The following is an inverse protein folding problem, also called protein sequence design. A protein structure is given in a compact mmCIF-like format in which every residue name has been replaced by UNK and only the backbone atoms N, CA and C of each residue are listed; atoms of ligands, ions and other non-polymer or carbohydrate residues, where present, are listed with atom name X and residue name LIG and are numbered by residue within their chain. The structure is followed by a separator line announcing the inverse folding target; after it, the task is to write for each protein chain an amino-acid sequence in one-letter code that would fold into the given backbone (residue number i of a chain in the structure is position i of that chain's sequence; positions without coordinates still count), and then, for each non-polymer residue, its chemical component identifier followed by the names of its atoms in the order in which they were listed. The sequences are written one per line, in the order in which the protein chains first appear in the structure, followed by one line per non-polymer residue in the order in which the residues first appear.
data_IF_918196973941
#
_entry.id   IF_918196973941
#
_cell.length_a   1.000
_cell.length_b   1.000
_cell.length_c   1.000
_cell.angle_alpha   90.00
_cell.angle_beta   90.00
_cell.angle_gamma   90.00
#
_symmetry.space_group_name_H-M   'P 1'
#
loop_
_entity.id
_entity.type
_entity.pdbx_description
1 polymer ?
#
# COMPACT_ATOMS: atom_id res chain seq x y z
N UNK A 1 -2.74 -2.77 8.25
CA UNK A 1 -2.06 -1.59 8.21
C UNK A 1 -2.34 -1.69 6.33
N UNK A 2 -2.54 -0.39 5.98
CA UNK A 2 -2.74 -0.34 4.32
C UNK A 2 -1.16 0.54 4.30
N UNK A 3 -0.62 0.15 2.61
CA UNK A 3 0.61 0.98 1.68
C UNK A 3 -0.12 0.88 0.74
N UNK A 4 0.47 2.07 0.22
CA UNK A 4 0.71 2.59 -1.31
C UNK A 4 2.59 3.11 -1.67
N UNK A 5 3.17 2.17 -2.65
CA UNK A 5 4.30 2.65 -3.27
C UNK A 5 4.35 2.84 -4.75
N UNK A 6 5.23 3.95 -4.77
CA UNK A 6 5.41 4.01 -6.53
C UNK A 6 6.87 4.00 -6.65
N UNK A 7 7.04 3.27 -7.84
CA UNK A 7 8.10 3.28 -8.59
C UNK A 7 9.24 4.78 -8.97
N UNK A 8 8.63 5.67 -8.49
CA UNK A 8 9.56 6.67 -8.09
C UNK A 8 10.10 6.59 -6.62
N UNK A 9 9.97 5.87 -5.55
CA UNK A 9 10.35 5.60 -4.44
C UNK A 9 9.69 5.96 -3.54
N UNK A 10 8.14 6.45 -3.64
CA UNK A 10 7.41 7.18 -3.18
C UNK A 10 6.58 6.38 -2.12
N UNK A 11 6.46 6.20 -0.44
CA UNK A 11 5.43 5.80 0.24
C UNK A 11 4.82 5.97 0.88
N UNK A 12 3.63 5.92 1.19
CA UNK A 12 2.34 6.63 2.07
C UNK A 12 1.73 5.03 2.53
N UNK A 13 1.50 5.05 3.66
CA UNK A 13 0.86 4.30 4.55
C UNK A 13 -0.24 4.50 5.47
N UNK A 14 -0.96 3.37 6.38
CA UNK A 14 -1.66 3.93 7.60
C UNK A 14 -1.50 2.82 8.21
N UNK A 15 -1.32 3.17 9.38
CA UNK A 15 -1.43 1.67 10.57
C UNK A 15 -3.25 1.53 11.17
N UNK A 16 -3.53 0.39 11.40
CA UNK A 16 -5.15 0.51 12.35
C UNK A 16 -4.90 -0.71 13.12
N UNK A 17 -5.72 -1.28 13.80
CA UNK A 17 -6.04 -2.57 14.77
C UNK A 17 -7.51 -2.67 14.23
N UNK A 18 -7.37 -4.44 13.66
CA UNK A 18 -8.20 -4.85 13.31
C UNK A 18 -8.18 -5.47 11.46
N UNK A 19 -9.28 -5.76 11.04
CA UNK A 19 -9.31 -5.78 9.46
C UNK A 19 -9.27 -4.60 8.24
N UNK A 20 -9.10 -5.07 7.78
CA UNK A 20 -9.48 -3.82 6.67
C UNK A 20 -10.95 -3.49 6.19
N UNK A 21 -11.42 -2.81 6.06
CA UNK A 21 -12.88 -2.15 5.45
C UNK A 21 -12.95 -1.43 4.79
N UNK A 22 -13.79 -1.12 3.92
CA UNK A 22 -14.07 0.32 3.21
C UNK A 22 -13.89 1.15 4.02
N UNK A 23 -14.41 2.11 4.83
CA UNK A 23 -14.28 3.06 5.49
C UNK A 23 -12.96 3.24 5.51
N UNK A 24 -11.82 2.47 5.92
CA UNK A 24 -10.78 2.48 6.34
C UNK A 24 -9.74 3.10 4.86
N UNK A 25 -10.63 2.04 3.68
CA UNK A 25 -9.92 2.50 2.74
C UNK A 25 -9.94 3.50 1.61
N UNK A 26 -11.44 4.26 1.93
CA UNK A 26 -11.32 5.69 2.09
C UNK A 26 -10.99 6.61 2.63
N UNK A 27 -10.41 6.02 4.08
CA UNK A 27 -9.61 7.39 4.77
C UNK A 27 -8.18 7.03 4.53
N UNK A 28 -7.53 5.98 3.81
CA UNK A 28 -6.70 6.04 3.17
C UNK A 28 -6.85 6.70 2.09
N UNK A 29 -7.61 6.52 0.70
CA UNK A 29 -7.42 7.06 -0.14
C UNK A 29 -7.76 8.96 -0.16
N UNK A 30 -8.42 9.36 0.75
CA UNK A 30 -8.77 10.68 1.06
C UNK A 30 -7.38 11.62 1.48
N UNK A 31 -6.86 10.11 1.99
CA UNK A 31 -4.85 10.92 2.63
C UNK A 31 -4.31 10.82 1.40
N UNK A 32 -4.39 10.33 -0.04
CA UNK A 32 -3.67 10.19 -1.26
C UNK A 32 -4.21 11.64 -1.44
N UNK A 33 -4.96 11.75 -1.55
CA UNK A 33 -5.80 13.11 -3.09
C UNK A 33 -5.17 14.35 -2.13
N UNK A 34 -4.73 14.30 -0.35
CA UNK A 34 -4.37 15.50 0.14
C UNK A 34 -3.21 15.73 0.15
N UNK A 35 -1.88 14.54 0.00
CA UNK A 35 -0.99 14.81 0.06
C UNK A 35 0.14 14.03 -1.29
N UNK A 36 -0.27 14.04 -2.17
CA UNK A 36 -0.21 13.76 -3.63
C UNK A 36 -0.67 14.63 -4.70
N UNK A 37 -0.12 15.71 -5.29
CA UNK A 37 -0.45 15.97 -6.17
C UNK A 37 -1.15 15.31 -7.86
N UNK A 38 -1.81 16.29 -8.36
CA UNK A 38 -1.86 15.80 -9.86
C UNK A 38 -3.08 14.74 -9.91
N UNK A 39 -3.20 14.13 -10.74
CA UNK A 39 -4.17 12.62 -11.06
C UNK A 39 -3.25 11.67 -10.34
N UNK A 40 -4.02 10.75 -9.83
CA UNK A 40 -3.53 9.32 -8.97
C UNK A 40 -4.38 8.13 -9.43
N UNK A 41 -3.12 7.75 -10.00
CA UNK A 41 -3.84 6.21 -10.30
C UNK A 41 -3.42 5.13 -9.09
N UNK A 42 -4.28 4.56 -8.48
CA UNK A 42 -4.27 3.39 -7.36
C UNK A 42 -4.69 1.95 -7.70
N UNK A 43 -3.41 1.43 -7.98
CA UNK A 43 -3.43 -0.27 -8.30
C UNK A 43 -3.94 -1.00 -7.13
N UNK A 44 -4.58 -2.18 -6.82
CA UNK A 44 -5.13 -2.86 -5.60
C UNK A 44 -5.58 -3.78 -6.06
N UNK A 45 -5.03 -4.76 -4.97
CA UNK A 45 -5.39 -6.46 -4.67
C UNK A 45 -6.98 -6.58 -5.05
N UNK A 46 -7.41 -7.58 -4.82
CA UNK A 46 -9.16 -8.23 -4.71
C UNK A 46 -9.69 -8.20 -3.49
N UNK A 47 -8.95 -7.26 -2.51
CA UNK A 47 -9.71 -7.76 -1.28
C UNK A 47 -11.26 -6.64 -1.34
N UNK A 48 -12.36 -7.73 -0.75
CA UNK A 48 -12.78 -6.93 -1.29
C UNK A 48 -13.53 -6.29 -0.48
N UNK A 49 -13.16 -5.37 0.47
CA UNK A 49 -13.10 -3.77 1.03
C UNK A 49 -12.63 -3.01 -0.08
N UNK A 50 -11.60 -3.26 -1.01
CA UNK A 50 -12.03 -2.25 -1.73
C UNK A 50 -13.20 -2.46 -3.44
N UNK A 51 -13.57 -3.41 -2.88
CA UNK A 51 -14.88 -3.63 -4.43
C UNK A 51 -16.26 -3.34 -3.81
N UNK A 52 -16.44 -2.50 -2.73
CA UNK A 52 -17.65 -2.39 -1.86
C UNK A 52 -18.27 -0.86 -2.56
N UNK A 53 -19.68 -1.07 -2.59
CA UNK A 53 -20.23 -0.02 -3.37
C UNK A 53 -20.27 1.43 -2.96
N UNK A 54 -19.99 1.74 -1.12
CA UNK A 54 -19.32 2.77 -0.82
C UNK A 54 -18.11 3.04 -1.01
N UNK A 55 -17.53 2.34 -1.61
CA UNK A 55 -15.98 2.81 -2.31
C UNK A 55 -16.05 3.06 -3.81
N UNK A 56 -16.86 1.95 -4.26
CA UNK A 56 -16.76 2.74 -5.47
C UNK A 56 -17.93 4.46 -6.02
N UNK A 57 -19.17 4.24 -5.55
CA UNK A 57 -19.48 5.42 -4.88
C UNK A 57 -18.76 6.65 -4.94
N UNK A 58 -17.82 6.23 -3.80
CA UNK A 58 -16.71 7.77 -3.07
C UNK A 58 -15.35 7.49 -4.43
N UNK A 59 -15.27 6.61 -4.71
CA UNK A 59 -13.95 6.60 -6.28
C UNK A 59 -14.87 7.87 -7.53
N UNK A 60 -16.02 7.21 -7.85
CA UNK A 60 -16.98 8.04 -8.52
C UNK A 60 -16.83 9.68 -8.54
N UNK A 61 -16.64 10.16 -7.13
CA UNK A 61 -16.97 11.24 -6.97
C UNK A 61 -15.87 11.82 -6.94
N UNK A 62 -14.75 11.34 -6.86
CA UNK A 62 -13.25 12.50 -7.22
C UNK A 62 -12.68 11.43 -8.56
N UNK A 63 -13.37 11.35 -9.64
CA UNK A 63 -12.86 10.73 -10.67
C UNK A 63 -11.81 12.19 -11.43
N UNK A 64 -12.05 12.72 -10.82
CA UNK A 64 -11.57 13.95 -11.78
C UNK A 64 -9.93 14.06 -11.09
N UNK A 65 -9.53 13.36 -10.12
CA UNK A 65 -8.24 13.38 -10.16
C UNK A 65 -7.97 11.90 -9.52
N UNK A 66 -8.85 10.79 -9.39
CA UNK A 66 -8.37 9.31 -8.63
C UNK A 66 -8.96 8.42 -9.13
N UNK A 67 -8.18 7.65 -10.19
CA UNK A 67 -8.42 6.29 -10.67
C UNK A 67 -8.26 5.10 -9.94
N UNK A 68 -8.83 3.51 -9.50
CA UNK A 68 -9.01 2.96 -9.23
C UNK A 68 -9.06 1.90 -10.17
N UNK A 69 -7.68 0.57 -10.26
CA UNK A 69 -7.43 -0.33 -10.41
C UNK A 69 -6.92 -1.31 -10.26
N UNK A 70 -7.52 -2.50 -10.43
CA UNK A 70 -7.35 -3.93 -9.68
C UNK A 70 -6.62 -4.23 -10.54
N UNK A 71 -5.58 -5.79 -9.74
CA UNK A 71 -5.21 -6.67 -10.50
C UNK A 71 -5.74 -7.79 -10.77
N UNK A 72 -5.30 -8.51 -11.73
CA UNK A 72 -5.91 -9.80 -12.15
C UNK A 72 -5.90 -10.77 -10.51
N UNK A 73 -7.38 -11.73 -10.60
CA UNK A 73 -7.54 -12.41 -8.89
C UNK A 73 -6.02 -13.29 -9.37
N UNK A 74 -5.98 -13.66 -7.55
CA UNK A 74 -4.72 -15.01 -7.53
C UNK A 74 -4.05 -14.52 -8.33
N UNK A 75 -2.88 -13.08 -8.59
CA UNK A 75 -2.36 -12.49 -8.68
C UNK A 75 -0.74 -11.55 -7.85
N UNK A 76 -0.62 -11.87 -6.39
CA UNK A 76 -0.21 -11.30 -5.42
C UNK A 76 1.71 -11.03 -5.92
N UNK A 77 2.03 -11.84 -7.24
CA UNK A 77 3.44 -11.34 -7.40
C UNK A 77 3.25 -10.48 -8.68
N UNK A 78 2.42 -9.91 -8.56
CA UNK A 78 2.19 -8.61 -9.39
C UNK A 78 2.08 -7.37 -8.36
N UNK A 79 1.87 -7.28 -7.24
CA UNK A 79 1.61 -6.53 -6.44
C UNK A 79 2.65 -6.30 -5.96
N UNK A 80 3.89 -5.05 -6.18
CA UNK A 80 4.75 -4.07 -5.64
C UNK A 80 5.04 -4.57 -3.92
N UNK A 81 3.36 -3.77 -3.64
CA UNK A 81 3.47 -4.10 -2.11
C UNK A 81 3.43 -5.28 -1.46
N UNK A 82 3.22 -6.38 -1.93
CA UNK A 82 3.70 -7.99 -1.24
C UNK A 82 5.26 -8.26 -1.50
N UNK A 83 6.44 -7.43 -2.19
CA UNK A 83 7.62 -7.12 -2.03
C UNK A 83 8.13 -6.39 -0.15
N UNK A 84 7.23 -5.43 -0.60
CA UNK A 84 7.28 -4.07 0.88
C UNK A 84 6.75 -5.44 2.22
N UNK A 85 5.63 -5.98 2.19
CA UNK A 85 5.25 -6.99 2.93
C UNK A 85 6.16 -8.09 3.09
N UNK A 86 6.48 -8.59 2.59
CA UNK A 86 7.84 -9.77 2.54
C UNK A 86 9.26 -9.29 3.69
N UNK A 87 9.49 -8.46 3.18
CA UNK A 87 10.53 -7.29 3.75
C UNK A 87 10.27 -6.87 5.14
N UNK A 88 9.39 -6.51 5.38
CA UNK A 88 8.24 -5.44 6.97
C UNK A 88 8.08 -6.97 7.49
N UNK A 89 7.93 -8.13 7.12
CA UNK A 89 7.57 -9.54 7.73
C UNK A 89 9.15 -10.24 8.62
N UNK A 90 10.22 -9.91 7.61
CA UNK A 90 11.55 -9.96 8.14
C UNK A 90 11.82 -9.45 8.95
N UNK A 91 11.67 -7.94 8.77
CA UNK A 91 12.41 -7.13 10.05
C UNK A 91 11.79 -7.16 11.14
N UNK A 92 10.27 -7.21 11.26
CA UNK A 92 9.46 -7.03 12.35
C UNK A 92 9.66 -8.68 13.28
N UNK A 93 10.21 -9.72 12.58
CA UNK A 93 10.74 -10.88 13.02
C UNK A 93 12.15 -11.05 13.89
N UNK A 94 12.77 -10.23 12.63
CA UNK A 94 14.60 -10.27 13.39
C UNK A 94 14.74 -9.91 14.57
N UNK A 95 13.83 -9.07 15.51
CA UNK A 95 13.79 -9.01 16.70
C UNK A 95 12.89 -9.74 17.74
N UNK A 96 13.07 -11.08 17.05
CA UNK A 96 11.86 -12.09 17.73
C UNK A 96 10.94 -11.70 17.49
N UNK A 97 9.62 -12.82 18.33
CA UNK A 97 7.88 -12.39 18.06
C UNK A 97 7.73 -11.25 18.92
N UNK A 98 6.50 -10.65 18.20
CA UNK A 98 5.94 -9.34 19.35
C UNK A 98 5.43 -9.92 20.36
N UNK A 99 5.66 -9.57 21.28
CA UNK A 99 4.66 -10.10 22.69
C UNK A 99 3.32 -9.40 22.63
N UNK A 100 2.99 -8.19 22.14
CA UNK A 100 1.48 -7.18 21.81
C UNK A 100 1.56 -7.00 21.12
N UNK A 101 0.20 -6.35 20.77
CA UNK A 101 -0.55 -5.62 19.37
C UNK A 101 0.44 -4.37 19.50
N UNK A 102 0.43 -3.94 20.37
CA UNK A 102 1.41 -2.49 20.67
C UNK A 102 2.54 -2.42 20.27
N UNK A 103 3.92 -3.35 20.64
CA UNK A 103 5.24 -4.12 19.96
C UNK A 103 4.57 -4.30 18.45
N UNK A 104 3.97 -4.95 17.91
CA UNK A 104 4.09 -5.08 16.32
C UNK A 104 3.93 -3.85 16.13
N UNK A 105 2.95 -2.65 16.68
CA UNK A 105 2.63 -1.71 15.81
C UNK A 105 3.84 -1.19 15.99
N UNK A 106 4.36 -0.88 16.53
CA UNK A 106 5.85 0.07 17.12
C UNK A 106 6.75 -0.34 15.72
N UNK A 107 6.46 -1.46 15.89
CA UNK A 107 7.53 -2.34 14.57
C UNK A 107 7.83 -1.94 13.10
N UNK A 108 6.30 -2.19 13.00
CA UNK A 108 5.65 -1.81 11.73
C UNK A 108 6.01 -0.71 11.45
N UNK A 109 5.16 0.52 12.40
CA UNK A 109 6.04 2.09 12.22
C UNK A 109 7.22 2.62 12.03
N UNK A 110 8.03 1.89 12.87
CA UNK A 110 9.41 2.16 12.75
C UNK A 110 10.23 1.43 11.10
N UNK A 111 9.75 0.35 10.71
CA UNK A 111 10.06 0.29 9.69
C UNK A 111 9.60 0.94 8.33
N UNK A 112 8.36 1.23 8.42
CA UNK A 112 7.73 2.21 7.19
C UNK A 112 8.26 3.66 7.33
N UNK A 113 8.40 4.43 8.45
CA UNK A 113 9.11 5.33 8.75
C UNK A 113 10.41 5.41 8.29
N UNK A 114 11.34 4.36 8.09
CA UNK A 114 12.95 4.01 7.37
C UNK A 114 12.65 3.97 5.98
N UNK A 115 11.77 3.90 4.90
CA UNK A 115 11.13 3.35 4.03
C UNK A 115 10.83 4.73 3.06
N UNK A 116 10.30 5.51 4.09
CA UNK A 116 10.67 6.64 3.90
C UNK A 116 11.39 7.75 3.28
N UNK A 117 12.67 6.92 3.97
CA UNK A 117 14.04 7.42 3.66
C UNK A 117 14.73 6.69 2.69
N UNK A 118 14.35 5.69 1.98
CA UNK A 118 15.39 4.83 1.49
C UNK A 118 14.20 4.99 0.47
N UNK A 119 14.75 5.41 -1.00
CA UNK A 119 13.62 5.66 -2.14
C UNK A 119 14.07 4.59 -3.02
N UNK A 120 15.45 4.34 -2.92
CA UNK A 120 15.88 3.50 -3.94
C UNK A 120 16.07 1.87 -3.62
N UNK A 121 15.38 1.37 -2.33
CA UNK A 121 14.94 0.42 -1.71
C UNK A 121 13.80 -0.02 -1.87
N UNK A 122 12.59 1.18 -1.97
CA UNK A 122 11.20 1.24 -2.33
C UNK A 122 11.42 1.32 -3.94
N UNK A 123 12.10 1.83 -4.73
CA UNK A 123 12.12 1.18 -6.51
C UNK A 123 12.50 0.23 -6.62
N UNK A 124 13.30 -0.57 -5.76
CA UNK A 124 13.68 -1.98 -5.93
C UNK A 124 12.42 -3.07 -6.14
N UNK A 125 11.47 -2.75 -5.38
CA UNK A 125 10.52 -3.51 -5.42
C UNK A 125 9.65 -3.94 -6.52
N UNK A 126 9.91 -2.73 -7.50
CA UNK A 126 9.71 -2.72 -8.57
C UNK A 126 10.81 -3.23 -9.88
N UNK A 127 11.54 -3.77 -9.78
CA UNK A 127 12.72 -4.18 -10.52
C UNK A 127 12.73 -5.75 -10.98
N UNK A 128 11.66 -6.48 -9.97
CA UNK A 128 10.93 -7.71 -10.76
C UNK A 128 10.24 -7.90 -11.55
N UNK A 129 10.54 -9.09 -12.51
CA UNK A 129 10.05 -9.64 -14.09
C UNK A 129 8.47 -9.71 -13.97
N UNK A 130 7.46 -9.53 -12.96
CA UNK A 130 6.63 -9.87 -12.72
C UNK A 130 5.86 -8.12 -12.60
N UNK A 131 6.37 -7.55 -12.19
CA UNK A 131 5.41 -5.80 -12.06
C UNK A 131 5.67 -5.06 -12.95
N UNK A 132 7.12 -5.58 -14.03
CA UNK A 132 7.78 -4.77 -14.76
C UNK A 132 6.20 -3.83 -15.66
N UNK A 133 5.09 -4.08 -15.57
CA UNK A 133 3.80 -3.29 -16.05
C UNK A 133 3.68 -1.80 -15.04
N UNK A 134 4.20 -2.06 -13.75
CA UNK A 134 4.27 -0.75 -13.20
C UNK A 134 5.97 -0.40 -13.02
N UNK A 135 6.50 -0.65 -13.35
CA UNK A 135 8.18 -0.10 -13.71
C UNK A 135 7.63 0.89 -15.09
N UNK A 136 7.96 2.54 -14.56
CA UNK A 136 7.96 3.09 -15.79
C UNK A 136 9.48 2.91 -16.43
N UNK A 137 9.48 2.85 -17.73
CA UNK A 137 10.23 3.38 -19.13
C UNK A 137 10.87 5.00 -18.55
#
# INVERSE_FOLDING_TARGET
MVSGISNTGDVRFLTYSGTMTAERFITFLKQLLTTVPGTIFVIVDNLPAHAKDAVVAWVQQHEDRLAVFYLPRYSPELNPDEYLNNDLKGQVHDAGLPDTSKTLRSRIQRFMHKLLMLPKHVMSYFLHPKVNYCASG
#
